data_IF_680519933529
#
_entry.id   IF_680519933529
#
_cell.length_a   1.000
_cell.length_b   1.000
_cell.length_c   1.000
_cell.angle_alpha   90.00
_cell.angle_beta   90.00
_cell.angle_gamma   90.00
#
_symmetry.space_group_name_H-M   'P 1'
#
loop_
_entity.id
_entity.type
_entity.pdbx_description
1 polymer ?
#
# COMPACT_ATOMS: atom_id res chain seq x y z
N UNK A 1 -3.72 -18.94 -4.83
CA UNK A 1 -3.27 -17.12 -4.63
C UNK A 1 -3.03 -16.57 -6.10
N UNK A 2 -3.51 -15.58 -6.34
CA UNK A 2 -3.42 -14.82 -7.76
C UNK A 2 -2.07 -14.20 -7.32
N UNK A 3 -0.83 -14.33 -8.33
CA UNK A 3 0.58 -14.17 -8.37
C UNK A 3 0.37 -12.39 -9.30
N UNK A 4 0.40 -11.43 -8.09
CA UNK A 4 0.29 -9.63 -9.06
C UNK A 4 0.73 -9.22 -10.15
N UNK A 5 0.28 -9.11 -11.42
CA UNK A 5 0.75 -8.32 -11.91
C UNK A 5 1.99 -7.50 -12.16
N UNK A 6 3.06 -7.10 -13.02
CA UNK A 6 3.17 -5.99 -13.09
C UNK A 6 2.89 -4.50 -12.81
N UNK A 7 1.75 -4.57 -13.33
CA UNK A 7 0.78 -3.58 -13.34
C UNK A 7 0.10 -3.61 -12.50
N UNK A 8 -0.59 -4.40 -11.78
CA UNK A 8 -0.93 -4.40 -10.39
C UNK A 8 -0.05 -3.59 -9.42
N UNK A 9 1.24 -4.03 -9.26
CA UNK A 9 2.05 -3.63 -8.55
C UNK A 9 2.75 -1.60 -8.59
N UNK A 10 2.37 -1.71 -10.24
CA UNK A 10 2.46 -0.35 -10.42
C UNK A 10 1.40 0.32 -9.92
N UNK A 11 0.40 0.09 -10.46
CA UNK A 11 -1.52 0.56 -9.53
C UNK A 11 -0.85 0.93 -8.23
N UNK A 12 -0.83 0.16 -7.38
CA UNK A 12 -0.21 0.29 -5.95
C UNK A 12 0.61 1.06 -5.73
N UNK A 13 1.76 1.64 -6.30
CA UNK A 13 2.87 2.67 -6.23
C UNK A 13 2.30 3.99 -6.62
N UNK A 14 1.58 3.73 -7.51
CA UNK A 14 0.90 5.28 -8.10
C UNK A 14 0.13 5.73 -7.05
N UNK A 15 -0.83 4.51 -6.31
CA UNK A 15 -1.99 5.13 -5.66
C UNK A 15 -1.18 5.93 -4.38
N UNK A 16 -0.14 4.67 -3.64
CA UNK A 16 1.03 5.43 -3.09
C UNK A 16 1.51 6.47 -2.76
N UNK A 17 1.75 6.88 -3.84
CA UNK A 17 2.70 7.85 -4.34
C UNK A 17 1.47 9.62 -4.25
N UNK A 18 0.36 8.60 -4.92
CA UNK A 18 -0.14 9.85 -4.74
C UNK A 18 -0.58 10.45 -3.09
N UNK A 19 -1.44 9.62 -2.39
CA UNK A 19 -1.49 10.07 -0.45
C UNK A 19 -0.31 10.25 -0.67
N UNK A 20 1.27 9.83 -0.29
CA UNK A 20 1.98 10.58 0.01
C UNK A 20 2.63 12.00 0.02
N UNK A 21 1.69 12.18 -1.73
CA UNK A 21 2.05 13.60 -1.77
C UNK A 21 1.03 14.85 -1.28
N UNK A 22 0.29 14.23 -0.50
CA UNK A 22 -0.55 15.20 0.57
C UNK A 22 0.39 15.58 1.87
N UNK A 23 1.00 14.68 2.11
CA UNK A 23 1.66 15.20 3.33
C UNK A 23 2.94 15.62 3.24
N UNK A 24 3.84 15.08 1.50
CA UNK A 24 5.25 15.26 0.89
C UNK A 24 5.03 15.79 -0.51
N UNK A 25 4.88 16.71 -0.52
CA UNK A 25 4.83 17.46 -2.21
C UNK A 25 5.52 17.38 -3.37
N UNK A 26 6.39 17.29 -2.29
CA UNK A 26 7.78 16.91 -3.72
C UNK A 26 8.08 15.54 -4.06
N UNK A 27 7.55 14.52 -3.18
CA UNK A 27 7.69 13.03 -2.86
C UNK A 27 7.74 12.68 -4.28
N UNK A 28 8.95 11.85 -4.73
CA UNK A 28 8.53 11.01 -6.22
C UNK A 28 9.08 9.46 -5.92
N UNK A 29 8.21 8.59 -5.72
CA UNK A 29 8.61 7.29 -5.73
C UNK A 29 9.08 6.56 -7.27
N UNK A 30 10.24 6.96 -7.09
CA UNK A 30 11.10 5.93 -7.98
C UNK A 30 10.96 4.54 -8.23
N UNK A 31 10.73 3.76 -8.64
CA UNK A 31 10.42 1.94 -9.40
C UNK A 31 11.35 1.56 -10.33
N UNK A 32 12.10 0.67 -9.30
CA UNK A 32 13.11 -0.29 -10.88
C UNK A 32 12.33 -1.66 -10.84
N UNK A 33 11.32 -1.65 -11.73
CA UNK A 33 10.82 -2.67 -12.08
C UNK A 33 11.44 -3.70 -12.68
N UNK A 34 11.49 -5.09 -11.63
CA UNK A 34 12.30 -6.24 -11.93
C UNK A 34 11.76 -7.07 -13.56
N UNK A 35 12.90 -7.07 -14.06
CA UNK A 35 13.06 -8.00 -15.39
C UNK A 35 13.12 -9.45 -15.22
N UNK A 36 13.68 -9.95 -13.70
CA UNK A 36 13.52 -11.36 -13.57
C UNK A 36 14.06 -11.27 -11.90
N UNK A 37 13.05 -12.17 -10.66
CA UNK A 37 14.08 -12.16 -9.65
C UNK A 37 13.05 -11.38 -8.84
N UNK A 38 13.24 -10.75 -7.31
CA UNK A 38 12.55 -10.36 -6.55
C UNK A 38 12.23 -9.07 -6.39
N UNK A 39 12.99 -7.91 -7.28
CA UNK A 39 13.30 -6.63 -7.35
C UNK A 39 13.50 -6.38 -6.29
N UNK A 40 14.02 -4.97 -5.84
CA UNK A 40 14.14 -3.92 -4.67
C UNK A 40 13.20 -4.14 -3.43
N UNK A 41 13.90 -3.32 -2.65
CA UNK A 41 13.00 -3.16 -1.36
C UNK A 41 11.58 -2.83 -1.78
N UNK A 42 11.61 -1.64 -2.47
CA UNK A 42 10.20 -0.77 -2.13
C UNK A 42 9.24 -1.46 -3.53
N UNK A 43 9.56 -2.42 -4.37
CA UNK A 43 9.19 -3.37 -5.38
C UNK A 43 8.36 -4.47 -4.78
N UNK A 44 9.16 -4.84 -3.21
CA UNK A 44 8.30 -6.09 -2.60
C UNK A 44 7.95 -5.89 -2.11
N UNK A 45 7.62 -4.54 -1.53
CA UNK A 45 6.53 -4.23 -0.12
C UNK A 45 5.35 -3.89 -1.17
N UNK A 46 5.73 -2.93 -2.28
CA UNK A 46 4.53 -2.93 -3.12
C UNK A 46 4.03 -3.94 -3.27
N UNK A 47 4.28 -5.22 -3.72
CA UNK A 47 4.10 -6.59 -4.31
C UNK A 47 3.48 -6.90 -3.21
N UNK A 48 3.63 -6.68 -1.64
CA UNK A 48 2.54 -7.70 -0.97
C UNK A 48 1.51 -7.03 -0.66
N UNK A 49 1.54 -5.78 -0.81
CA UNK A 49 0.20 -4.59 -0.77
C UNK A 49 -0.88 -5.04 -2.02
N UNK A 50 -0.04 -5.60 -3.09
CA UNK A 50 -0.85 -5.65 -4.38
C UNK A 50 -1.36 -7.15 -3.84
N UNK A 51 -0.92 -8.25 -3.36
CA UNK A 51 -1.30 -9.42 -3.05
C UNK A 51 -2.07 -9.16 -1.92
N UNK A 52 -2.28 -8.31 -1.20
CA UNK A 52 -3.23 -7.97 0.01
C UNK A 52 -4.61 -7.40 -0.70
N UNK A 53 -4.52 -6.85 -1.58
CA UNK A 53 -5.61 -6.03 -2.70
C UNK A 53 -6.33 -7.53 -3.51
N UNK A 54 -5.84 -7.95 -3.91
CA UNK A 54 -6.24 -8.93 -4.59
C UNK A 54 -6.69 -9.95 -3.53
N UNK A 55 -6.04 -10.06 -2.30
CA UNK A 55 -6.84 -11.29 -1.57
C UNK A 55 -7.93 -10.56 -0.75
N UNK A 56 -8.37 -9.13 -0.75
CA UNK A 56 -9.20 -8.54 0.00
C UNK A 56 -10.36 -7.67 -1.07
N UNK A 57 -10.16 -8.03 -2.21
CA UNK A 57 -10.76 -7.34 -3.18
C UNK A 57 -10.78 -5.96 -2.92
N UNK A 58 -9.87 -5.41 -2.75
CA UNK A 58 -9.74 -3.83 -2.69
C UNK A 58 -9.79 -3.18 -3.92
N UNK A 59 -10.30 -2.49 -4.14
CA UNK A 59 -10.34 -1.07 -4.88
C UNK A 59 -9.47 -0.24 -4.96
N UNK A 60 -8.87 0.91 -5.73
CA UNK A 60 -8.32 2.01 -5.71
C UNK A 60 -8.51 2.79 -4.40
N UNK A 61 -9.74 3.33 -4.82
CA UNK A 61 -10.27 3.91 -3.49
C UNK A 61 -10.02 3.45 -1.76
N UNK A 62 -10.17 1.79 -2.00
CA UNK A 62 -9.66 1.31 -0.24
C UNK A 62 -8.76 1.16 -0.50
N UNK A 63 -7.35 1.13 -1.70
CA UNK A 63 -6.44 1.20 -1.03
C UNK A 63 -5.63 3.01 -0.73
N UNK A 64 -6.57 3.83 -1.59
CA UNK A 64 -6.39 5.15 -1.25
C UNK A 64 -6.24 5.50 0.76
N UNK A 65 -7.73 4.83 1.35
CA UNK A 65 -8.25 5.28 2.59
C UNK A 65 -6.86 4.39 3.38
N UNK A 66 -6.39 3.00 2.83
CA UNK A 66 -5.76 2.27 3.45
C UNK A 66 -4.68 3.22 3.79
N UNK A 67 -3.93 3.50 2.98
CA UNK A 67 -2.38 4.29 2.78
C UNK A 67 -2.67 5.44 3.99
N UNK A 68 -3.71 6.30 3.76
CA UNK A 68 -4.19 7.30 4.81
C UNK A 68 -3.97 7.23 6.12
N UNK A 69 -4.74 6.03 6.31
CA UNK A 69 -4.47 5.36 7.92
C UNK A 69 -3.34 5.05 8.31
N UNK A 70 -2.42 4.30 7.09
CA UNK A 70 -1.28 4.03 7.80
C UNK A 70 -0.62 5.56 7.80
N UNK A 71 -0.66 6.50 6.81
CA UNK A 71 0.66 7.34 6.94
C UNK A 71 -0.01 8.54 8.07
N UNK A 72 -1.94 8.68 8.13
CA UNK A 72 -1.84 9.09 9.92
C UNK A 72 -1.20 8.44 10.95
N UNK A 73 -1.11 7.57 11.63
CA UNK A 73 -1.04 6.63 12.14
C UNK A 73 0.38 6.57 12.55
N UNK A 74 1.44 6.80 11.33
CA UNK A 74 2.68 6.11 11.79
C UNK A 74 3.44 7.84 11.79
N UNK A 75 2.45 8.43 11.15
CA UNK A 75 3.51 9.73 10.98
C UNK A 75 3.71 10.92 12.15
N UNK A 76 2.54 9.93 13.07
CA UNK A 76 2.76 10.49 14.42
C UNK A 76 4.01 10.01 15.48
N UNK A 77 4.75 9.52 14.91
CA UNK A 77 6.10 9.00 15.42
C UNK A 77 7.48 9.16 14.68
N UNK A 78 7.12 8.70 13.15
CA UNK A 78 8.34 8.55 11.86
C UNK A 78 7.37 9.02 10.96
N UNK A 79 7.88 10.69 10.33
CA UNK A 79 7.72 11.11 9.32
C UNK A 79 8.60 10.93 7.52
N UNK A 80 8.43 9.15 7.44
CA UNK A 80 8.99 8.96 6.42
C UNK A 80 8.74 7.70 5.17
N UNK A 81 8.33 8.16 3.95
CA UNK A 81 7.36 7.98 2.98
C UNK A 81 7.94 6.38 3.08
N UNK A 82 9.29 5.90 3.37
CA UNK A 82 9.63 4.34 3.04
C UNK A 82 9.25 3.80 4.54
N UNK A 83 9.27 4.51 5.26
CA UNK A 83 8.75 3.51 6.03
C UNK A 83 6.91 3.25 6.21
N UNK A 84 6.43 4.02 6.20
CA UNK A 84 5.27 4.34 5.84
C UNK A 84 5.01 2.88 4.68
N UNK A 85 5.56 2.84 3.96
CA UNK A 85 5.25 1.55 2.96
C UNK A 85 5.94 0.21 3.16
N UNK A 86 6.86 0.37 4.23
CA UNK A 86 6.97 -1.10 4.80
C UNK A 86 6.14 -1.76 5.87
N UNK A 87 5.43 -0.29 6.86
CA UNK A 87 4.58 -0.51 7.52
C UNK A 87 3.48 -1.16 6.62
N UNK A 88 2.75 -0.40 5.60
CA UNK A 88 2.07 -0.81 4.81
C UNK A 88 1.84 -2.10 3.96
N UNK A 89 2.97 -2.51 4.05
CA UNK A 89 3.29 -4.24 3.51
C UNK A 89 3.18 -5.13 4.25
N UNK A 90 3.02 -4.38 5.51
CA UNK A 90 3.27 -5.53 7.07
C UNK A 90 1.63 -6.18 7.17
N UNK A 91 1.42 -7.11 7.95
CA UNK A 91 -0.43 -8.22 8.19
C UNK A 91 -0.70 -7.15 9.48
N UNK A 92 0.08 -6.56 9.99
CA UNK A 92 -0.07 -5.68 11.27
C UNK A 92 -0.68 -4.81 11.09
N UNK A 93 -0.37 -4.11 10.32
CA UNK A 93 -1.13 -2.65 10.13
C UNK A 93 -2.07 -2.66 9.23
N UNK A 94 -2.51 -4.19 7.76
CA UNK A 94 -3.38 -3.96 7.60
C UNK A 94 -4.76 -4.69 8.41
N UNK A 95 -4.64 -5.69 9.25
CA UNK A 95 -5.48 -6.42 10.41
C UNK A 95 -6.03 -5.14 11.05
N UNK A 96 -5.02 -3.66 11.70
CA UNK A 96 -5.30 -2.60 11.98
C UNK A 96 -6.47 -1.94 11.42
N UNK A 97 -5.97 -1.85 10.33
CA UNK A 97 -7.21 -1.28 9.50
C UNK A 97 -8.53 -1.68 9.33
N UNK A 98 -8.19 -2.78 9.22
CA UNK A 98 -9.64 -3.53 9.33
C UNK A 98 -10.65 -3.60 10.14
N UNK A 99 -9.46 -3.87 10.92
CA UNK A 99 -10.44 -3.65 13.16
C UNK A 99 -10.80 -2.41 12.99
N UNK A 100 -10.69 -1.25 12.72
CA UNK A 100 -10.65 -0.01 13.09
C UNK A 100 -12.06 0.24 11.92
N UNK A 101 -12.28 -0.28 10.70
CA UNK A 101 -13.29 0.20 9.82
C UNK A 101 -13.98 -0.66 10.04
N UNK A 102 -14.49 -1.65 11.08
CA UNK A 102 -15.64 -2.44 11.23
C UNK A 102 -15.62 -3.64 9.85
N UNK A 103 -14.34 -3.99 9.38
CA UNK A 103 -14.63 -4.23 7.62
C UNK A 103 -15.51 -5.75 7.32
N UNK A 104 -16.82 -5.63 7.17
CA UNK A 104 -17.16 -6.91 7.30
C UNK A 104 -16.78 -6.60 5.62
N UNK A 105 -17.13 -8.22 5.06
CA UNK A 105 -17.27 -8.35 3.64
C UNK A 105 -18.33 -8.03 3.13
N UNK A 106 -19.35 -7.49 3.79
CA UNK A 106 -20.85 -7.36 3.27
C UNK A 106 -20.97 -5.37 2.59
N UNK A 107 -19.46 -4.65 2.74
CA UNK A 107 -19.75 -3.36 2.67
C UNK A 107 -19.27 -3.50 1.06
N UNK A 108 -19.31 -4.11 0.60
CA UNK A 108 -19.31 -4.27 -1.54
C UNK A 108 -20.94 -3.60 -1.42
N UNK A 109 -20.69 -2.14 -2.22
CA UNK A 109 -21.85 -1.63 -2.47
C UNK A 109 -22.12 -2.14 -3.62
#
# INVERSE_FOLDING_TARGET
MKVPSVNDVVKVGKCFQYVVKKFHPFFVLRLSVPLSGKGDRKWQNLRKIAELAAQYELDEFDLTEYFEFVIEEVSRTWSSPFYWLQCAASKKWFNRFLGKHNWSRKSAR
#
